data_IF_664465526746
#
_entry.id   IF_664465526746
#
_cell.length_a   1.000
_cell.length_b   1.000
_cell.length_c   1.000
_cell.angle_alpha   90.00
_cell.angle_beta   90.00
_cell.angle_gamma   90.00
#
_symmetry.space_group_name_H-M   'P 1'
#
loop_
_entity.id
_entity.type
_entity.pdbx_description
1 polymer ?
#
# COMPACT_ATOMS: atom_id res chain seq x y z
N UNK A 1 -44.44 29.46 60.22
CA UNK A 1 -46.06 28.59 59.95
C UNK A 1 -46.26 29.69 58.84
N UNK A 2 -46.80 29.74 57.91
CA UNK A 2 -47.87 30.79 57.59
C UNK A 2 -47.01 30.97 56.17
N UNK A 3 -48.02 30.95 54.79
CA UNK A 3 -47.38 30.27 52.61
C UNK A 3 -47.22 31.95 52.49
N UNK A 4 -46.00 32.01 51.77
CA UNK A 4 -46.26 33.10 51.03
C UNK A 4 -46.44 32.66 49.27
N UNK A 5 -47.23 33.30 48.34
CA UNK A 5 -47.75 32.68 47.11
C UNK A 5 -46.90 33.39 45.94
N UNK A 6 -47.21 32.70 44.39
CA UNK A 6 -47.08 32.64 43.18
C UNK A 6 -45.66 33.43 42.46
N UNK A 7 -44.84 33.02 41.87
CA UNK A 7 -44.16 33.76 40.55
C UNK A 7 -43.70 33.18 39.86
N UNK A 8 -44.12 32.51 38.25
CA UNK A 8 -42.93 31.98 37.50
C UNK A 8 -42.00 32.81 36.86
N UNK A 9 -41.02 32.49 36.95
CA UNK A 9 -40.00 32.92 36.01
C UNK A 9 -39.01 31.97 35.56
N UNK A 10 -38.88 31.85 34.05
CA UNK A 10 -37.98 31.63 33.51
C UNK A 10 -37.20 30.93 33.60
N UNK A 11 -36.99 29.60 32.20
CA UNK A 11 -35.93 28.52 31.96
C UNK A 11 -34.94 28.94 31.69
N UNK A 12 -33.89 27.90 31.52
CA UNK A 12 -32.24 27.74 31.32
C UNK A 12 -31.08 27.95 32.20
N UNK A 13 -30.92 26.33 32.99
CA UNK A 13 -29.54 25.97 33.55
C UNK A 13 -29.10 24.70 32.78
N UNK A 14 -28.39 25.20 31.57
CA UNK A 14 -27.78 24.89 30.22
C UNK A 14 -27.13 23.15 31.14
N UNK A 15 -27.91 21.76 30.39
CA UNK A 15 -26.79 20.88 30.77
C UNK A 15 -25.45 21.05 30.15
N UNK A 16 -24.48 21.37 31.16
CA UNK A 16 -22.91 21.40 30.69
C UNK A 16 -22.69 19.57 30.92
N UNK A 17 -21.51 19.61 29.98
CA UNK A 17 -20.91 18.39 29.82
C UNK A 17 -21.51 17.26 28.45
N UNK A 18 -21.11 17.81 27.21
CA UNK A 18 -20.58 16.74 26.16
C UNK A 18 -19.01 16.63 26.45
N UNK A 19 -18.36 16.12 26.82
CA UNK A 19 -16.71 15.48 27.52
C UNK A 19 -16.39 15.75 25.61
N UNK A 20 -15.46 16.24 25.49
CA UNK A 20 -15.09 16.53 24.39
C UNK A 20 -14.03 15.20 24.13
N UNK A 21 -14.14 14.40 23.46
CA UNK A 21 -13.95 13.14 22.99
C UNK A 21 -12.85 13.33 21.98
N UNK A 22 -11.68 14.71 22.27
CA UNK A 22 -10.49 14.68 21.48
C UNK A 22 -9.46 13.86 22.14
N UNK A 23 -9.71 12.71 22.08
CA UNK A 23 -8.38 11.48 21.81
C UNK A 23 -7.55 11.98 20.52
N UNK A 24 -6.19 11.67 20.45
CA UNK A 24 -5.54 11.79 19.53
C UNK A 24 -5.86 10.22 18.98
N UNK A 25 -6.73 10.46 17.81
CA UNK A 25 -6.94 9.49 16.22
C UNK A 25 -5.00 8.84 16.25
N UNK A 26 -4.74 7.86 17.72
CA UNK A 26 -3.78 7.06 16.91
C UNK A 26 -3.53 6.42 15.63
N UNK A 27 -4.20 6.70 14.60
CA UNK A 27 -4.10 6.79 12.93
C UNK A 27 -2.58 7.27 12.97
N UNK A 28 -1.65 6.74 13.39
CA UNK A 28 -0.45 7.29 12.44
C UNK A 28 -0.63 6.51 11.14
N UNK A 29 -1.28 7.28 9.75
CA UNK A 29 -1.50 6.84 8.46
C UNK A 29 -0.21 6.53 8.06
N UNK A 30 0.10 5.60 7.27
CA UNK A 30 1.34 5.08 6.83
C UNK A 30 1.46 6.21 5.81
N UNK A 31 2.19 6.98 6.03
CA UNK A 31 2.44 7.98 5.44
C UNK A 31 3.44 7.11 4.30
N UNK A 32 3.52 7.40 2.48
CA UNK A 32 4.06 6.60 1.66
C UNK A 32 5.57 7.31 1.90
N UNK A 33 6.93 6.36 1.87
CA UNK A 33 7.94 6.68 1.78
C UNK A 33 8.94 5.62 1.59
N UNK A 34 10.39 6.04 0.91
CA UNK A 34 11.18 5.21 0.42
C UNK A 34 12.27 5.10 1.93
N UNK A 35 12.21 5.52 2.87
CA UNK A 35 13.20 5.74 4.20
C UNK A 35 13.09 4.21 4.45
N UNK A 36 11.75 3.74 4.48
CA UNK A 36 11.62 2.30 5.19
C UNK A 36 11.84 1.40 4.27
N UNK A 37 12.25 1.56 3.01
CA UNK A 37 12.63 0.28 2.06
C UNK A 37 11.41 0.18 1.39
N UNK A 38 10.39 0.91 1.47
CA UNK A 38 8.85 0.95 0.61
C UNK A 38 9.21 1.38 -0.68
N UNK A 39 8.62 1.25 -1.49
CA UNK A 39 8.46 1.56 -3.20
C UNK A 39 7.01 1.65 -3.44
N UNK A 40 6.26 2.63 -3.08
CA UNK A 40 4.85 2.45 -2.92
C UNK A 40 4.17 3.28 -4.29
N UNK A 41 4.90 3.87 -5.67
CA UNK A 41 4.89 4.57 -6.43
C UNK A 41 5.45 4.06 -7.34
N UNK A 42 5.12 3.62 -9.24
CA UNK A 42 5.99 3.19 -9.86
C UNK A 42 7.26 4.18 -9.98
N UNK A 43 7.47 5.47 -9.66
CA UNK A 43 8.86 6.50 -9.47
C UNK A 43 9.28 6.46 -8.37
N UNK A 44 8.89 5.76 -7.27
CA UNK A 44 9.42 5.88 -6.00
C UNK A 44 8.86 6.87 -5.20
N UNK A 45 8.19 7.96 -5.27
CA UNK A 45 7.65 9.08 -5.49
C UNK A 45 7.11 10.11 -6.10
N UNK A 46 5.90 11.22 -5.39
CA UNK A 46 5.11 11.94 -7.17
C UNK A 46 6.03 12.50 -7.34
N UNK A 47 7.05 13.01 -6.97
CA UNK A 47 8.32 13.82 -8.10
C UNK A 47 8.60 13.28 -9.03
N UNK A 48 8.55 11.85 -8.81
CA UNK A 48 9.61 11.17 -10.00
C UNK A 48 11.12 10.61 -9.74
N UNK A 49 11.50 11.14 -8.34
CA UNK A 49 12.77 10.83 -8.28
C UNK A 49 13.18 9.73 -9.17
N UNK A 50 12.93 8.28 -8.56
CA UNK A 50 13.20 6.90 -8.83
C UNK A 50 14.35 7.48 -7.78
N UNK A 51 14.45 7.55 -6.53
CA UNK A 51 15.45 7.83 -5.39
C UNK A 51 15.26 6.64 -4.59
N UNK A 52 16.04 5.76 -3.65
CA UNK A 52 16.14 5.55 -2.40
C UNK A 52 17.09 6.00 -1.72
N UNK A 53 17.07 6.09 -0.51
CA UNK A 53 17.72 6.70 0.65
C UNK A 53 18.77 5.68 1.30
N UNK A 54 18.45 4.43 0.92
CA UNK A 54 18.94 3.16 1.19
C UNK A 54 20.63 2.94 1.27
N UNK A 55 21.14 2.56 2.48
CA UNK A 55 22.71 2.27 2.07
C UNK A 55 23.27 1.03 2.79
N UNK A 56 22.36 -0.02 2.85
CA UNK A 56 23.22 -1.29 2.77
C UNK A 56 23.95 -1.51 1.31
N UNK A 57 23.55 -1.47 0.51
CA UNK A 57 24.27 -1.59 -0.66
C UNK A 57 24.97 -0.33 -1.53
N UNK A 58 26.64 -0.44 -1.73
CA UNK A 58 27.12 0.85 -1.97
C UNK A 58 28.00 0.10 -2.86
N UNK A 59 29.11 1.12 -3.27
CA UNK A 59 29.93 0.43 -4.21
C UNK A 59 30.84 0.05 -3.81
N UNK A 60 31.26 -0.40 -2.72
CA UNK A 60 31.89 -1.15 -1.74
C UNK A 60 32.02 -2.57 -1.68
N UNK A 61 30.16 -3.03 -1.56
CA UNK A 61 30.23 -4.36 -1.46
C UNK A 61 29.39 -4.77 -2.34
N UNK A 62 28.74 -3.95 -3.62
CA UNK A 62 27.51 -4.52 -4.62
C UNK A 62 28.19 -5.86 -5.41
N UNK A 63 29.76 -6.03 -5.29
CA UNK A 63 29.89 -7.08 -5.91
C UNK A 63 29.86 -8.76 -5.16
N UNK A 64 29.06 -8.48 -3.81
CA UNK A 64 29.05 -9.08 -2.75
C UNK A 64 27.63 -9.57 -2.81
N UNK A 65 26.46 -9.20 -3.85
CA UNK A 65 25.11 -9.33 -4.17
C UNK A 65 25.38 -11.04 -4.58
N UNK A 66 24.15 -11.26 -4.23
CA UNK A 66 23.86 -12.72 -4.26
C UNK A 66 22.20 -13.09 -4.92
N UNK A 67 21.52 -13.78 -5.71
CA UNK A 67 20.25 -13.93 -6.18
C UNK A 67 19.95 -14.83 -5.28
N UNK A 68 18.46 -13.69 -3.95
CA UNK A 68 17.61 -14.52 -2.87
C UNK A 68 16.86 -15.27 -3.39
N UNK A 69 16.02 -14.97 -4.58
CA UNK A 69 15.13 -15.93 -4.57
C UNK A 69 14.72 -15.64 -6.46
N UNK A 70 13.84 -16.27 -7.07
CA UNK A 70 13.59 -16.16 -8.66
C UNK A 70 11.71 -16.76 -8.61
N UNK A 71 11.28 -15.96 -9.05
CA UNK A 71 9.69 -16.37 -9.32
C UNK A 71 9.37 -16.12 -11.01
N UNK A 72 8.75 -17.51 -11.02
CA UNK A 72 8.79 -17.89 -12.59
C UNK A 72 6.96 -17.67 -13.15
N UNK A 73 7.09 -17.18 -14.23
CA UNK A 73 5.67 -16.01 -14.58
C UNK A 73 5.47 -17.31 -15.97
N UNK A 74 5.67 -18.11 -16.24
CA UNK A 74 4.94 -18.84 -17.27
C UNK A 74 4.20 -19.46 -17.15
N UNK A 75 3.86 -19.89 -16.14
CA UNK A 75 2.39 -20.31 -15.71
C UNK A 75 1.00 -19.17 -15.63
N UNK A 76 1.12 -18.04 -15.73
CA UNK A 76 0.37 -16.40 -15.51
C UNK A 76 0.02 -16.49 -17.67
N UNK A 77 0.21 -17.34 -18.38
CA UNK A 77 -0.25 -17.00 -19.47
C UNK A 77 -0.47 -18.67 -20.25
N UNK A 78 -1.19 -18.17 -21.28
CA UNK A 78 -1.16 -19.32 -22.53
C UNK A 78 0.37 -19.48 -23.03
N UNK A 79 1.21 -19.10 -22.94
CA UNK A 79 2.62 -18.52 -23.28
C UNK A 79 3.38 -18.08 -22.70
N UNK A 80 4.64 -18.01 -22.58
CA UNK A 80 5.74 -17.74 -21.51
C UNK A 80 5.65 -15.70 -22.11
N UNK A 81 5.34 -14.98 -21.20
CA UNK A 81 6.20 -13.56 -21.68
C UNK A 81 7.74 -13.43 -21.32
N UNK A 82 8.03 -13.01 -22.52
CA UNK A 82 9.41 -12.16 -22.69
C UNK A 82 9.26 -10.70 -22.80
N UNK A 83 8.46 -9.89 -22.55
CA UNK A 83 8.38 -8.51 -22.29
C UNK A 83 7.42 -7.97 -21.21
N UNK A 84 8.47 -8.10 -19.66
CA UNK A 84 8.03 -7.48 -18.47
C UNK A 84 8.70 -6.29 -18.54
N UNK A 85 7.58 -5.02 -18.41
CA UNK A 85 7.76 -3.79 -18.69
C UNK A 85 7.08 -3.18 -16.40
N UNK A 86 6.70 -4.29 -16.06
CA UNK A 86 6.08 -3.89 -14.82
C UNK A 86 7.51 -3.53 -13.96
N UNK A 87 7.37 -1.75 -12.88
CA UNK A 87 7.94 -1.75 -11.77
C UNK A 87 7.05 -2.18 -11.14
N UNK A 88 7.80 -3.39 -9.77
CA UNK A 88 6.80 -3.86 -8.70
C UNK A 88 6.86 -2.53 -7.64
N UNK A 89 5.84 -2.61 -7.13
CA UNK A 89 5.72 -1.98 -5.77
C UNK A 89 6.11 -2.87 -4.88
N UNK A 90 6.95 -1.88 -3.93
CA UNK A 90 7.06 -2.69 -2.64
C UNK A 90 6.44 -2.05 -0.94
N UNK A 91 5.48 -2.68 -0.29
CA UNK A 91 4.92 -2.31 0.59
C UNK A 91 4.83 -2.92 1.65
N UNK A 92 5.44 -2.54 2.67
CA UNK A 92 4.99 -3.81 4.22
C UNK A 92 5.67 -5.10 3.84
N UNK A 93 6.73 -5.38 3.05
CA UNK A 93 7.43 -6.38 2.69
C UNK A 93 7.08 -7.16 1.81
N UNK A 94 5.67 -6.51 0.78
CA UNK A 94 5.04 -7.32 -0.01
C UNK A 94 5.45 -6.90 -1.59
N UNK A 95 5.75 -8.05 -2.36
CA UNK A 95 5.33 -7.18 -3.98
C UNK A 95 4.84 -7.36 -4.67
N UNK A 96 3.96 -6.07 -5.17
CA UNK A 96 3.33 -6.45 -6.02
C UNK A 96 3.42 -5.88 -7.29
N UNK A 97 3.46 -6.85 -8.60
CA UNK A 97 3.55 -6.12 -9.87
C UNK A 97 2.79 -7.21 -10.96
N UNK A 98 2.73 -6.64 -12.58
CA UNK A 98 2.03 -7.52 -13.03
C UNK A 98 2.87 -8.90 -13.97
N UNK A 99 2.38 -9.89 -13.94
CA UNK A 99 3.31 -10.96 -14.71
C UNK A 99 2.10 -11.48 -15.93
N UNK A 100 3.05 -12.25 -16.81
CA UNK A 100 2.84 -13.17 -17.94
C UNK A 100 2.21 -12.50 -18.41
N UNK A 101 1.53 -13.43 -19.74
CA UNK A 101 1.06 -12.48 -21.02
C UNK A 101 -0.14 -12.43 -21.03
N UNK A 102 -0.90 -12.61 -19.55
CA UNK A 102 -2.88 -12.33 -19.19
C UNK A 102 -2.71 -11.13 -18.47
N UNK A 103 -1.28 -10.59 -18.23
CA UNK A 103 -0.76 -9.03 -17.20
C UNK A 103 -1.89 -9.19 -15.73
N UNK A 104 -1.69 -10.35 -15.26
CA UNK A 104 -2.23 -10.91 -14.02
C UNK A 104 -1.32 -10.06 -13.02
N UNK A 105 -2.06 -9.64 -11.84
CA UNK A 105 -1.73 -8.89 -11.02
C UNK A 105 -0.81 -10.04 -9.77
N UNK A 106 -0.15 -9.74 -9.19
CA UNK A 106 0.53 -10.88 -8.01
C UNK A 106 1.24 -10.03 -7.15
N UNK A 107 0.63 -10.50 -5.93
CA UNK A 107 1.55 -10.45 -4.75
C UNK A 107 2.42 -11.26 -4.08
N UNK A 108 3.71 -11.33 -4.08
CA UNK A 108 4.59 -11.92 -3.48
C UNK A 108 5.19 -11.58 -1.98
N UNK A 109 5.44 -12.47 -1.06
CA UNK A 109 6.33 -12.17 -0.15
C UNK A 109 7.71 -11.65 -0.51
N UNK A 110 8.29 -11.04 -0.19
CA UNK A 110 9.29 -10.17 -0.84
C UNK A 110 10.63 -10.21 -0.12
N UNK A 111 10.64 -11.57 0.79
CA UNK A 111 11.99 -12.05 1.57
C UNK A 111 11.80 -13.58 0.79
N UNK A 112 10.81 -14.16 0.36
CA UNK A 112 10.82 -15.58 0.23
C UNK A 112 10.86 -15.40 -1.38
N UNK A 113 9.99 -14.50 -2.17
CA UNK A 113 9.43 -14.70 -3.61
C UNK A 113 8.04 -15.76 -3.03
N UNK A 114 7.33 -16.21 -2.22
CA UNK A 114 6.05 -16.74 -2.00
C UNK A 114 5.07 -16.46 -3.10
N UNK A 115 4.62 -16.62 -3.72
CA UNK A 115 3.10 -16.57 -4.08
C UNK A 115 1.44 -16.28 -3.11
N UNK A 116 1.75 -15.18 -3.00
CA UNK A 116 0.40 -14.99 -1.58
C UNK A 116 -0.43 -14.97 -2.23
N UNK A 117 -1.14 -14.28 -3.73
CA UNK A 117 -2.19 -14.12 -4.63
C UNK A 117 -2.04 -13.89 -5.72
N UNK A 118 -2.77 -14.09 -6.83
CA UNK A 118 -2.88 -14.09 -8.24
C UNK A 118 -4.25 -13.43 -8.19
N UNK A 119 -4.19 -11.86 -8.81
CA UNK A 119 -5.39 -12.05 -9.49
C UNK A 119 -5.46 -11.52 -11.43
N UNK A 120 -6.38 -11.88 -11.99
CA UNK A 120 -6.50 -12.21 -13.60
C UNK A 120 -7.98 -11.86 -14.00
N UNK A 121 -7.72 -11.11 -15.00
CA UNK A 121 -9.02 -11.12 -15.86
C UNK A 121 -9.36 -11.67 -17.12
N UNK A 122 -10.27 -12.74 -17.51
CA UNK A 122 -10.46 -13.21 -19.14
C UNK A 122 -10.85 -12.27 -19.76
N UNK A 123 -9.50 -11.62 -20.48
CA UNK A 123 -9.99 -10.73 -21.65
C UNK A 123 -10.42 -11.34 -23.08
N UNK A 124 -10.22 -12.62 -23.51
CA UNK A 124 -10.78 -13.43 -24.51
C UNK A 124 -9.58 -12.58 -25.67
N UNK A 125 -10.16 -12.19 -26.62
CA UNK A 125 -9.39 -11.63 -27.82
C UNK A 125 -8.56 -10.21 -27.61
N UNK A 126 -9.20 -9.56 -26.55
CA UNK A 126 -8.42 -8.43 -26.64
C UNK A 126 -7.39 -8.51 -25.86
N UNK A 127 -7.21 -9.80 -25.45
CA UNK A 127 -6.08 -10.23 -25.00
C UNK A 127 -4.82 -10.27 -25.69
N UNK A 128 -5.33 -10.55 -26.72
CA UNK A 128 -4.23 -11.14 -27.98
C UNK A 128 -3.92 -9.91 -29.39
N UNK A 129 -5.19 -8.99 -29.22
CA UNK A 129 -4.68 -7.72 -30.13
C UNK A 129 -4.52 -6.50 -29.40
N UNK A 130 -4.33 -6.58 -28.19
CA UNK A 130 -3.91 -5.15 -27.30
C UNK A 130 -2.42 -4.59 -27.85
N UNK A 131 -2.13 -3.39 -28.05
CA UNK A 131 -1.00 -3.27 -28.57
C UNK A 131 -0.12 -3.34 -27.88
#
# INVERSE_FOLDING_TARGET
>A
MERTVFGLAAAVASLAVLATLDGPIAGQGYAPSTKNGDWTHYTADVRGTKYSPLDQVTAANFNQLEVAWRFKTSNLGTRPEYKLEGTPLAIRGTLYTTAGTRRSVIALDGKTGELMWTHSYREGNRAAIAP
#
